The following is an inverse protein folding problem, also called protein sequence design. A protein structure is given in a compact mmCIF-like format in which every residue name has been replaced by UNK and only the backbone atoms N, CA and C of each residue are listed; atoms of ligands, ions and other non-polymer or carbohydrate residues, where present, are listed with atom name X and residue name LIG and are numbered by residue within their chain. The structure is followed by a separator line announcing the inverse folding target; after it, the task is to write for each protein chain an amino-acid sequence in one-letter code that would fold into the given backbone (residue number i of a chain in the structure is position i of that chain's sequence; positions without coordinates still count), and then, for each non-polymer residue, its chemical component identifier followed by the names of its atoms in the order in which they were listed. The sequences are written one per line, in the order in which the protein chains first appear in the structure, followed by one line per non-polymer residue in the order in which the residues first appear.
data_IF_942460804881
#
_entry.id   IF_942460804881
#
_cell.length_a   1.000
_cell.length_b   1.000
_cell.length_c   1.000
_cell.angle_alpha   90.00
_cell.angle_beta   90.00
_cell.angle_gamma   90.00
#
_symmetry.space_group_name_H-M   'P 1'
#
loop_
_entity.id
_entity.type
_entity.pdbx_description
1 polymer ?
#
# COMPACT_ATOMS: atom_id res chain seq x y z
N UNK A 1 -19.89 11.03 -10.66
CA UNK A 1 -18.24 10.21 -9.72
C UNK A 1 -18.16 9.19 -10.64
N UNK A 2 -17.16 8.78 -11.39
CA UNK A 2 -17.12 7.52 -12.37
C UNK A 2 -16.38 6.70 -11.37
N UNK A 3 -17.34 5.46 -11.18
CA UNK A 3 -16.90 4.06 -10.31
C UNK A 3 -15.14 4.42 -9.40
N UNK A 4 -15.60 4.13 -8.63
CA UNK A 4 -14.40 3.78 -8.04
C UNK A 4 -13.90 1.78 -7.98
N UNK A 5 -13.50 1.89 -9.24
CA UNK A 5 -13.52 0.33 -9.64
C UNK A 5 -12.27 0.13 -9.60
N UNK A 6 -11.87 -0.35 -8.04
CA UNK A 6 -10.89 -1.62 -7.70
C UNK A 6 -10.23 -2.23 -8.67
N UNK A 7 -9.16 -1.85 -9.24
CA UNK A 7 -8.46 -2.95 -9.95
C UNK A 7 -8.47 -4.58 -9.84
N UNK A 8 -8.82 -5.83 -10.25
CA UNK A 8 -8.88 -7.08 -9.76
C UNK A 8 -7.21 -7.44 -10.22
N UNK A 9 -6.16 -7.76 -9.13
CA UNK A 9 -4.91 -8.36 -9.53
C UNK A 9 -4.75 -9.71 -9.52
N UNK A 10 -6.13 -10.14 -9.24
CA UNK A 10 -6.22 -11.98 -9.34
C UNK A 10 -5.05 -12.49 -10.44
N UNK A 11 -6.38 -11.85 -12.03
CA UNK A 11 -5.37 -12.36 -13.12
C UNK A 11 -3.98 -12.28 -13.79
N UNK A 12 -3.17 -12.10 -12.63
CA UNK A 12 -1.82 -12.38 -12.77
C UNK A 12 -1.03 -13.55 -12.06
N UNK A 13 -1.54 -14.25 -11.50
CA UNK A 13 -1.39 -15.46 -10.85
C UNK A 13 -1.02 -17.08 -11.53
N UNK A 14 -1.22 -16.94 -13.01
CA UNK A 14 -1.84 -17.81 -13.62
C UNK A 14 -1.29 -17.36 -15.18
N UNK A 15 0.44 -17.70 -15.25
CA UNK A 15 0.80 -17.97 -16.91
C UNK A 15 1.77 -16.46 -17.47
N UNK A 16 0.95 -15.80 -16.52
CA UNK A 16 0.64 -14.23 -17.56
C UNK A 16 2.11 -13.33 -17.55
N UNK A 17 3.34 -14.60 -16.80
CA UNK A 17 4.58 -13.46 -17.23
C UNK A 17 4.91 -13.45 -18.66
N UNK A 18 4.87 -14.25 -19.35
CA UNK A 18 4.81 -14.32 -20.95
C UNK A 18 4.38 -13.35 -22.02
N UNK A 19 3.34 -12.25 -21.47
CA UNK A 19 2.43 -11.35 -21.92
C UNK A 19 2.38 -9.65 -20.93
N UNK A 20 3.54 -9.48 -20.77
CA UNK A 20 3.36 -8.35 -19.71
C UNK A 20 3.72 -7.25 -21.17
N UNK A 21 2.82 -6.30 -20.87
CA UNK A 21 3.07 -4.78 -21.74
C UNK A 21 4.43 -4.43 -22.13
N UNK A 22 4.83 -4.09 -23.22
CA UNK A 22 5.89 -3.22 -23.22
C UNK A 22 5.49 -1.79 -22.61
N UNK A 23 6.94 -1.71 -22.18
CA UNK A 23 6.54 -0.27 -20.94
C UNK A 23 7.06 0.95 -22.17
N UNK A 24 6.37 2.00 -21.50
CA UNK A 24 6.37 3.24 -21.84
C UNK A 24 8.22 3.47 -21.41
N UNK A 25 8.67 4.31 -22.30
CA UNK A 25 10.28 4.95 -22.01
C UNK A 25 10.73 5.94 -20.85
N UNK A 26 9.24 5.99 -19.91
CA UNK A 26 9.21 6.67 -18.76
C UNK A 26 9.46 5.53 -17.62
N UNK A 27 8.65 4.84 -18.49
CA UNK A 27 8.29 3.13 -17.13
C UNK A 27 9.32 2.80 -16.95
N UNK A 28 10.52 2.50 -18.23
CA UNK A 28 11.70 1.84 -18.12
C UNK A 28 12.66 2.48 -17.14
N UNK A 29 12.96 4.24 -17.55
CA UNK A 29 13.90 5.02 -16.48
C UNK A 29 13.44 4.57 -15.09
N UNK A 30 12.21 4.90 -14.84
CA UNK A 30 11.78 4.32 -13.08
C UNK A 30 12.11 3.22 -12.49
N UNK A 31 11.90 2.06 -13.94
CA UNK A 31 12.79 0.88 -13.43
C UNK A 31 14.45 0.50 -13.34
N UNK A 32 14.86 0.90 -14.17
CA UNK A 32 16.19 1.43 -13.88
C UNK A 32 16.84 1.96 -12.80
N UNK A 33 16.27 3.64 -12.68
CA UNK A 33 16.14 4.01 -11.32
C UNK A 33 16.11 3.39 -10.08
N UNK A 34 15.38 2.37 -9.75
CA UNK A 34 14.28 1.32 -9.03
C UNK A 34 15.72 0.69 -8.91
N UNK A 35 16.44 -0.37 -9.86
CA UNK A 35 17.50 -0.88 -9.79
C UNK A 35 19.05 -0.85 -9.40
N UNK A 36 18.84 0.44 -9.98
CA UNK A 36 20.27 1.47 -9.37
C UNK A 36 19.96 2.03 -7.81
N UNK A 37 18.67 2.19 -7.07
CA UNK A 37 18.73 2.37 -5.76
C UNK A 37 19.23 1.04 -5.10
N UNK A 38 18.51 -0.23 -5.54
CA UNK A 38 18.30 -1.45 -4.52
C UNK A 38 20.03 -1.53 -4.74
N UNK A 39 20.64 -1.53 -5.83
CA UNK A 39 22.61 -1.69 -5.69
C UNK A 39 22.62 -0.71 -4.84
N UNK A 40 22.48 0.59 -5.11
CA UNK A 40 23.13 1.30 -4.30
C UNK A 40 22.80 1.11 -2.45
N UNK A 41 21.74 1.01 -1.80
CA UNK A 41 21.55 0.74 -1.02
C UNK A 41 21.65 -1.18 -0.50
N UNK A 42 22.30 -2.17 -1.20
CA UNK A 42 22.76 -2.96 -0.86
C UNK A 42 21.90 -4.29 -0.96
N UNK A 43 20.68 -4.11 -1.17
CA UNK A 43 19.88 -5.28 -1.37
C UNK A 43 20.31 -6.29 -1.68
N UNK A 44 19.87 -7.36 -1.52
CA UNK A 44 19.77 -8.80 -1.70
C UNK A 44 19.17 -9.12 -2.64
N UNK A 45 19.72 -10.35 -3.55
CA UNK A 45 19.44 -10.29 -4.64
C UNK A 45 17.83 -10.86 -5.20
N UNK A 46 17.19 -12.35 -4.58
CA UNK A 46 16.11 -12.28 -4.02
C UNK A 46 14.94 -11.17 -3.33
N UNK A 47 14.77 -10.37 -2.74
CA UNK A 47 14.36 -9.69 -2.14
C UNK A 47 13.95 -8.48 -3.48
N UNK A 48 15.30 -7.64 -4.14
CA UNK A 48 15.14 -6.85 -5.52
C UNK A 48 14.61 -7.22 -6.41
N UNK A 49 14.81 -8.74 -6.85
CA UNK A 49 14.70 -8.94 -8.21
C UNK A 49 12.86 -9.15 -8.06
N UNK A 50 12.05 -9.47 -6.76
CA UNK A 50 10.89 -9.84 -6.15
C UNK A 50 10.30 -8.27 -6.27
N UNK A 51 11.01 -7.28 -5.71
CA UNK A 51 10.78 -5.96 -6.35
C UNK A 51 10.35 -5.29 -6.95
N UNK A 52 11.45 -5.51 -7.53
CA UNK A 52 11.98 -4.86 -9.60
C UNK A 52 10.30 -5.94 -10.52
N UNK A 53 10.67 -7.26 -10.04
CA UNK A 53 9.39 -7.72 -11.04
C UNK A 53 7.61 -7.18 -10.43
N UNK A 54 7.83 -6.92 -9.17
CA UNK A 54 6.25 -5.96 -9.01
C UNK A 54 6.11 -4.89 -9.81
N UNK A 55 7.40 -3.65 -9.82
CA UNK A 55 7.93 -2.61 -10.76
C UNK A 55 7.45 -2.76 -11.86
N UNK A 56 7.64 -3.54 -12.82
CA UNK A 56 7.74 -4.00 -14.22
C UNK A 56 6.19 -4.23 -14.13
N UNK A 57 5.70 -5.25 -13.36
CA UNK A 57 4.08 -5.11 -13.86
C UNK A 57 3.44 -3.77 -13.59
N UNK A 58 3.46 -3.21 -12.41
CA UNK A 58 2.69 -2.04 -12.16
C UNK A 58 2.73 -1.18 -13.22
N UNK A 59 3.94 -0.96 -13.62
CA UNK A 59 4.27 -0.28 -15.00
C UNK A 59 4.47 -0.02 -16.05
N UNK A 60 4.17 -1.92 -16.22
CA UNK A 60 3.41 -2.44 -18.26
C UNK A 60 1.68 -2.06 -18.07
N UNK A 61 1.23 -2.37 -17.02
CA UNK A 61 -0.19 -2.29 -16.86
C UNK A 61 -0.62 -0.58 -16.71
N UNK A 62 -0.05 0.42 -15.76
CA UNK A 62 -0.11 2.11 -15.53
C UNK A 62 0.36 2.52 -16.14
N UNK A 63 1.59 1.73 -16.73
CA UNK A 63 2.31 3.11 -17.08
C UNK A 63 3.43 3.69 -15.74
N UNK A 64 3.92 5.18 -16.44
CA UNK A 64 4.72 5.90 -15.05
C UNK A 64 4.28 7.62 -15.37
N UNK A 65 3.38 7.79 -16.09
CA UNK A 65 2.72 9.20 -16.17
C UNK A 65 1.88 9.42 -15.18
N UNK A 66 1.31 8.81 -14.67
CA UNK A 66 0.47 9.06 -13.43
C UNK A 66 0.99 8.29 -12.15
N UNK A 67 0.94 9.02 -10.51
CA UNK A 67 1.14 8.22 -9.80
C UNK A 67 -0.01 6.96 -9.70
N UNK A 68 0.51 6.06 -8.89
CA UNK A 68 -0.37 4.67 -8.34
C UNK A 68 -1.20 4.69 -7.47
N UNK A 69 -2.00 4.00 -7.19
CA UNK A 69 -2.28 3.92 -5.90
C UNK A 69 -1.41 2.97 -4.82
N UNK A 70 -1.74 3.59 -3.81
CA UNK A 70 -0.78 2.21 -2.80
C UNK A 70 -1.55 0.94 -2.72
N UNK A 71 -3.29 0.91 -2.87
CA UNK A 71 -3.97 -0.03 -2.95
C UNK A 71 -3.88 -1.15 -3.53
N UNK A 72 -3.57 -0.98 -5.46
CA UNK A 72 -3.15 -1.65 -6.17
C UNK A 72 -1.86 -1.85 -6.46
N UNK A 73 -0.77 -1.51 -5.55
CA UNK A 73 0.46 -1.81 -5.55
C UNK A 73 0.70 -2.56 -4.50
N UNK A 74 -0.32 -2.84 -3.19
CA UNK A 74 -0.17 -3.75 -2.37
C UNK A 74 -0.83 -5.47 -2.52
N UNK A 75 -1.83 -4.51 -3.53
CA UNK A 75 -3.16 -5.87 -4.43
C UNK A 75 -1.73 -7.16 -5.04
N UNK A 76 -1.15 -6.28 -6.16
CA UNK A 76 0.30 -7.20 -6.69
C UNK A 76 0.92 -7.64 -5.84
N UNK A 77 1.25 -6.73 -5.14
CA UNK A 77 2.34 -7.48 -3.89
C UNK A 77 2.11 -8.99 -2.86
N UNK A 78 0.74 -8.97 -2.40
CA UNK A 78 0.00 -9.71 -1.80
C UNK A 78 0.14 -10.74 -2.67
N UNK A 79 -0.62 -10.70 -3.76
CA UNK A 79 -0.53 -12.27 -4.97
C UNK A 79 0.71 -12.55 -5.42
N UNK A 80 1.60 -11.62 -4.79
CA UNK A 80 3.20 -12.13 -5.50
C UNK A 80 4.08 -12.95 -4.24
N UNK A 81 3.19 -12.74 -3.09
CA UNK A 81 3.64 -12.74 -1.48
C UNK A 81 5.29 -11.99 -1.36
N UNK A 82 5.60 -11.15 -2.28
CA UNK A 82 6.43 -10.42 -1.91
C UNK A 82 6.18 -9.05 -0.60
N UNK A 83 7.76 -10.06 0.06
CA UNK A 83 7.85 -9.67 1.20
C UNK A 83 8.96 -8.05 1.13
N UNK A 84 9.50 -7.49 0.15
CA UNK A 84 9.47 -6.43 -0.44
C UNK A 84 8.89 -5.16 -0.81
N UNK A 85 7.97 -5.13 -0.62
CA UNK A 85 6.61 -4.62 -0.99
C UNK A 85 7.00 -2.89 -0.09
N UNK A 86 7.33 -2.67 0.93
CA UNK A 86 7.42 -1.75 1.61
C UNK A 86 8.44 -0.62 0.74
N UNK A 87 9.69 -1.60 0.35
CA UNK A 87 10.67 -0.60 -0.57
C UNK A 87 10.27 -0.22 -1.38
N UNK A 88 9.06 -1.19 -2.67
CA UNK A 88 8.43 -0.29 -3.64
C UNK A 88 7.96 1.01 -3.22
N UNK A 89 6.89 0.74 -2.14
CA UNK A 89 6.65 2.11 -1.73
C UNK A 89 7.04 2.74 -1.20
N UNK A 90 8.51 3.00 -0.37
CA UNK A 90 8.93 3.76 0.04
C UNK A 90 9.82 4.52 -1.43
N UNK A 91 9.98 3.40 -2.10
CA UNK A 91 10.78 4.31 -3.43
C UNK A 91 9.76 5.29 -4.34
N UNK A 92 8.36 4.27 -4.39
CA UNK A 92 7.52 5.26 -5.37
C UNK A 92 7.49 6.75 -4.48
N UNK A 93 7.01 6.41 -3.40
CA UNK A 93 6.70 7.79 -2.48
C UNK A 93 7.27 8.89 -2.14
N UNK A 94 9.08 8.56 -2.67
CA UNK A 94 10.00 9.43 -2.77
C UNK A 94 9.93 9.94 -3.97
N UNK A 95 9.63 9.80 -5.21
CA UNK A 95 9.30 9.75 -6.26
C UNK A 95 8.12 10.70 -6.50
N UNK A 96 7.11 10.48 -5.29
CA UNK A 96 5.78 11.54 -6.05
C UNK A 96 4.44 10.48 -6.39
N UNK A 97 5.41 9.43 -7.01
CA UNK A 97 4.64 8.11 -7.75
C UNK A 97 3.32 7.55 -6.82
N UNK A 98 2.81 8.16 -5.33
CA UNK A 98 1.78 7.35 -4.84
C UNK A 98 0.79 7.58 -4.45
N UNK A 99 -0.56 7.67 -4.57
CA UNK A 99 -1.48 7.92 -4.04
C UNK A 99 -1.75 6.74 -3.12
N UNK A 100 -1.64 7.76 -1.34
CA UNK A 100 -2.13 7.24 -0.79
C UNK A 100 -3.25 6.52 -0.01
N UNK A 101 -3.70 5.40 0.41
CA UNK A 101 -4.69 4.74 0.76
C UNK A 101 -5.52 5.42 1.86
N UNK A 102 -6.28 6.19 2.03
CA UNK A 102 -7.15 6.55 3.00
C UNK A 102 -7.72 5.75 4.38
N UNK A 103 -8.15 4.41 3.61
CA UNK A 103 -8.56 3.88 4.69
C UNK A 103 -7.52 3.02 5.32
N UNK A 104 -6.37 2.93 4.70
CA UNK A 104 -4.81 2.65 5.58
C UNK A 104 -4.28 3.39 6.89
N UNK A 105 -4.61 4.94 6.00
CA UNK A 105 -4.27 5.92 7.20
C UNK A 105 -5.06 5.98 8.10
N UNK A 106 -6.44 5.95 8.47
CA UNK A 106 -7.08 5.53 8.97
C UNK A 106 -7.03 4.41 10.05
N UNK A 107 -6.72 3.18 9.82
CA UNK A 107 -6.67 1.88 10.22
C UNK A 107 -5.32 2.27 10.83
N UNK A 108 -4.36 2.25 10.24
CA UNK A 108 -2.75 2.61 11.52
C UNK A 108 -3.03 3.78 12.57
N UNK A 109 -3.51 4.92 12.51
CA UNK A 109 -4.10 5.52 13.46
C UNK A 109 -5.34 5.01 14.22
N UNK A 110 -6.40 4.34 14.31
CA UNK A 110 -7.26 3.21 14.65
C UNK A 110 -6.35 2.59 15.70
N UNK A 111 -5.58 1.64 14.59
CA UNK A 111 -4.13 1.18 16.08
C UNK A 111 -3.66 1.27 16.55
N UNK A 112 -2.85 2.65 16.33
CA UNK A 112 -1.77 3.64 17.61
C UNK A 112 -3.33 4.03 18.74
N UNK A 113 -3.96 4.12 18.27
CA UNK A 113 -5.31 4.36 19.72
C UNK A 113 -5.54 3.39 20.30
N UNK A 114 -5.57 1.96 19.73
CA UNK A 114 -6.16 1.14 20.79
C UNK A 114 -4.68 0.83 21.11
N UNK A 115 -3.53 0.71 20.73
CA UNK A 115 -2.37 0.21 21.40
C UNK A 115 -2.43 1.08 22.53
N UNK A 116 -2.04 2.71 22.39
CA UNK A 116 -2.71 3.36 23.06
C UNK A 116 -3.30 3.24 24.35
N UNK A 117 -4.66 2.79 24.25
CA UNK A 117 -5.72 2.50 25.33
C UNK A 117 -5.53 1.52 26.11
N UNK A 118 -4.78 0.51 25.57
CA UNK A 118 -4.49 -0.93 25.75
C UNK A 118 -3.15 -0.66 26.75
N UNK A 119 -2.23 0.14 26.72
CA UNK A 119 -1.27 0.09 28.06
C UNK A 119 -1.77 1.25 28.81
N UNK A 120 -2.76 1.50 29.09
CA UNK A 120 -3.32 1.85 30.53
C UNK A 120 -3.77 1.15 31.61
N UNK A 121 -3.61 1.58 32.72
CA UNK A 121 -4.42 0.87 33.60
C UNK A 121 -5.97 0.45 33.22
N UNK A 122 -6.50 -1.17 33.47
CA UNK A 122 -7.75 -1.48 33.08
C UNK A 122 -8.81 -0.74 33.13
N UNK A 123 -9.07 0.18 34.60
CA UNK A 123 -9.90 0.73 34.83
C UNK A 123 -9.89 1.97 33.91
N UNK A 124 -8.76 2.24 33.43
CA UNK A 124 -9.11 4.22 33.04
C UNK A 124 -8.93 3.27 30.70
N UNK A 125 -8.15 2.21 30.60
CA UNK A 125 -8.61 1.70 29.09
C UNK A 125 -9.98 1.12 29.04
N UNK A 126 -10.66 1.14 29.81
CA UNK A 126 -12.03 0.42 29.93
C UNK A 126 -13.44 1.74 29.33
N UNK A 127 -12.63 3.03 30.13
CA UNK A 127 -12.91 4.31 30.16
C UNK A 127 -12.92 5.22 28.73
N UNK A 128 -11.80 5.54 28.24
CA UNK A 128 -11.13 5.49 27.58
C UNK A 128 -11.54 4.53 26.34
N UNK A 129 -11.76 3.54 26.21
CA UNK A 129 -12.35 2.89 24.83
C UNK A 129 -13.82 3.24 24.62
N UNK A 130 -14.25 3.22 26.12
CA UNK A 130 -15.80 3.55 25.33
C UNK A 130 -16.20 5.11 25.22
N UNK A 131 -15.25 6.57 25.75
CA UNK A 131 -14.84 7.30 25.37
C UNK A 131 -14.68 8.31 23.58
N UNK A 132 -13.87 6.63 23.15
CA UNK A 132 -13.75 7.19 21.58
C UNK A 132 -14.51 6.22 20.60
N UNK A 133 -14.99 5.29 21.57
CA UNK A 133 -16.49 4.89 20.84
C UNK A 133 -17.59 5.87 20.53
N UNK A 134 -17.45 6.52 21.77
CA UNK A 134 -18.70 7.75 21.78
C UNK A 134 -18.32 8.49 21.03
N UNK A 135 -16.66 9.33 20.62
CA UNK A 135 -16.39 9.78 19.38
C UNK A 135 -16.23 9.93 18.02
N UNK A 136 -16.20 7.67 17.85
CA UNK A 136 -16.45 7.80 16.54
C UNK A 136 -18.16 7.80 16.01
N UNK A 137 -19.08 8.35 16.91
CA UNK A 137 -20.27 7.31 16.21
C UNK A 137 -21.07 6.62 16.36
N UNK A 138 -19.91 5.24 17.54
CA UNK A 138 -20.85 4.15 17.55
C UNK A 138 -21.47 4.03 19.18
N UNK A 139 -21.58 5.31 19.80
CA UNK A 139 -21.95 4.65 20.78
C UNK A 139 -23.99 4.51 20.69
N UNK A 140 -23.93 3.29 21.94
CA UNK A 140 -25.66 3.12 22.19
C UNK A 140 -26.44 4.13 21.72
N UNK A 141 -26.30 5.04 21.80
CA UNK A 141 -27.67 6.01 21.94
C UNK A 141 -27.22 7.28 20.81
N UNK A 142 -28.32 7.41 19.82
CA UNK A 142 -28.00 8.68 19.20
C UNK A 142 -28.28 10.02 19.72
N UNK A 143 -27.01 10.80 18.92
CA UNK A 143 -27.72 12.18 19.52
C UNK A 143 -28.98 13.08 20.12
N UNK A 144 -29.73 13.21 20.76
CA UNK A 144 -30.86 13.94 20.50
C UNK A 144 -30.41 15.87 19.47
N UNK A 145 -30.97 16.37 18.66
CA UNK A 145 -31.08 17.04 18.33
C UNK A 145 -31.02 18.71 18.88
#
# INVERSE_FOLDING_TARGET
MLFDARRDWRCFTVGSSQTLPTLTPAAEALLEEFERHARKHGWNASPRNSAAMTLRILLGWLGAEAPIHEADIRAVADHRRNAGIRRVLQFLDGHGMVIADPARRGEATERAVEQRIAALPDTIAEEMGCWVRVLRGEGRRPHPP
#
